data_IF_242523685987
#
_entry.id   IF_242523685987
#
_cell.length_a   1.000
_cell.length_b   1.000
_cell.length_c   1.000
_cell.angle_alpha   90.00
_cell.angle_beta   90.00
_cell.angle_gamma   90.00
#
_symmetry.space_group_name_H-M   'P 1'
#
loop_
_entity.id
_entity.type
_entity.pdbx_description
1 polymer ?
#
# COMPACT_ATOMS: atom_id res chain seq x y z
N UNK A 1 -40.57 11.73 -55.84
CA UNK A 1 -41.69 12.30 -55.26
C UNK A 1 -42.24 10.82 -54.51
N UNK A 2 -42.09 9.95 -53.99
CA UNK A 2 -42.55 10.65 -52.29
C UNK A 2 -41.93 10.22 -51.13
N UNK A 3 -41.44 10.61 -50.44
CA UNK A 3 -42.07 11.07 -48.68
C UNK A 3 -41.97 9.90 -48.03
N UNK A 4 -41.00 10.17 -46.86
CA UNK A 4 -40.96 9.41 -45.62
C UNK A 4 -42.05 9.79 -44.99
N UNK A 5 -42.24 9.02 -43.34
CA UNK A 5 -41.39 8.60 -42.97
C UNK A 5 -42.46 7.34 -42.08
N UNK A 6 -41.79 6.28 -41.21
CA UNK A 6 -42.42 5.61 -40.60
C UNK A 6 -42.14 6.05 -38.70
N UNK A 7 -42.30 6.73 -37.53
CA UNK A 7 -42.13 7.14 -36.52
C UNK A 7 -41.91 5.74 -35.58
N UNK A 8 -41.43 5.74 -34.76
CA UNK A 8 -41.12 4.96 -33.64
C UNK A 8 -40.71 5.80 -32.49
N UNK A 9 -41.92 6.15 -31.38
CA UNK A 9 -41.78 6.27 -30.24
C UNK A 9 -40.51 5.70 -29.15
N UNK A 10 -39.97 7.14 -28.80
CA UNK A 10 -39.09 7.18 -27.62
C UNK A 10 -40.11 6.81 -26.34
N UNK A 11 -39.85 5.53 -25.95
CA UNK A 11 -40.44 5.80 -24.25
C UNK A 11 -39.31 5.60 -23.40
N UNK A 12 -38.75 6.44 -22.79
CA UNK A 12 -38.11 6.38 -21.51
C UNK A 12 -38.66 5.76 -20.35
N UNK A 13 -37.90 4.68 -20.14
CA UNK A 13 -38.16 4.41 -18.61
C UNK A 13 -36.47 4.42 -18.17
N UNK A 14 -36.66 5.30 -17.46
CA UNK A 14 -35.33 5.60 -16.26
C UNK A 14 -35.56 3.88 -14.99
N UNK A 15 -34.43 3.44 -15.54
CA UNK A 15 -33.85 2.31 -15.08
C UNK A 15 -32.60 2.86 -13.49
N UNK A 16 -32.69 2.58 -12.63
CA UNK A 16 -32.11 2.53 -11.83
C UNK A 16 -30.78 2.29 -11.67
N UNK A 17 -30.08 3.19 -11.44
CA UNK A 17 -28.27 2.17 -11.68
C UNK A 17 -28.03 1.73 -10.81
N UNK A 18 -28.01 0.48 -10.94
CA UNK A 18 -27.35 -0.61 -10.25
C UNK A 18 -25.98 -1.07 -11.60
N UNK A 19 -25.29 -0.29 -11.09
CA UNK A 19 -24.26 -0.72 -11.88
C UNK A 19 -23.63 -2.16 -11.79
N UNK A 20 -24.31 -2.78 -12.36
CA UNK A 20 -23.37 -4.58 -12.29
C UNK A 20 -22.00 -4.67 -12.57
N UNK A 21 -21.47 -5.87 -11.61
CA UNK A 21 -20.34 -6.37 -11.91
C UNK A 21 -20.28 -7.37 -13.07
N UNK A 22 -20.90 -7.30 -14.23
CA UNK A 22 -21.15 -8.07 -14.77
C UNK A 22 -20.34 -8.69 -15.70
N UNK A 23 -18.90 -8.29 -16.12
CA UNK A 23 -17.91 -8.70 -17.20
C UNK A 23 -16.75 -9.54 -16.72
N UNK A 24 -16.75 -9.83 -15.53
CA UNK A 24 -15.41 -10.29 -15.34
C UNK A 24 -15.28 -11.72 -15.25
N UNK A 25 -16.51 -12.28 -16.63
CA UNK A 25 -16.78 -13.66 -16.17
C UNK A 25 -15.76 -14.73 -17.56
N UNK A 26 -15.29 -14.25 -18.17
CA UNK A 26 -14.13 -15.61 -18.98
C UNK A 26 -13.09 -14.73 -19.26
N UNK A 27 -11.87 -15.61 -19.48
CA UNK A 27 -11.46 -16.22 -18.73
C UNK A 27 -10.47 -15.84 -17.33
N UNK A 28 -10.84 -16.00 -16.51
CA UNK A 28 -10.72 -15.89 -15.19
C UNK A 28 -9.32 -16.01 -15.33
N UNK A 29 -8.11 -14.83 -15.34
CA UNK A 29 -6.80 -15.64 -15.49
C UNK A 29 -6.24 -15.93 -14.20
N UNK A 30 -5.54 -16.90 -13.97
CA UNK A 30 -4.99 -17.30 -12.45
C UNK A 30 -3.62 -15.95 -12.33
N UNK A 31 -4.00 -15.87 -11.18
CA UNK A 31 -2.02 -15.52 -10.40
C UNK A 31 -1.24 -15.56 -11.05
N UNK A 32 -1.08 -16.79 -11.44
CA UNK A 32 0.31 -17.10 -11.92
C UNK A 32 -0.18 -16.59 -13.33
N UNK A 33 -0.67 -17.27 -14.46
CA UNK A 33 -1.08 -16.54 -15.90
C UNK A 33 -0.68 -15.18 -15.78
N UNK A 34 -1.15 -14.37 -14.94
CA UNK A 34 -1.14 -12.92 -14.63
C UNK A 34 0.34 -12.09 -14.82
N UNK A 35 1.16 -12.89 -13.76
CA UNK A 35 1.77 -12.45 -13.03
C UNK A 35 2.80 -12.87 -14.50
N UNK A 36 3.11 -14.34 -14.88
CA UNK A 36 3.64 -14.67 -16.28
C UNK A 36 3.82 -13.48 -17.08
N UNK A 37 2.61 -13.11 -17.69
CA UNK A 37 2.20 -12.33 -18.90
C UNK A 37 3.18 -10.72 -17.95
N UNK A 38 2.38 -10.12 -17.32
CA UNK A 38 3.26 -9.16 -16.69
C UNK A 38 4.57 -8.66 -16.38
N UNK A 39 5.64 -10.14 -15.78
CA UNK A 39 6.88 -10.30 -16.24
C UNK A 39 7.37 -10.07 -17.77
N UNK A 40 6.81 -11.09 -18.73
CA UNK A 40 7.20 -10.79 -19.71
C UNK A 40 7.41 -9.54 -20.44
N UNK A 41 6.07 -8.70 -19.81
CA UNK A 41 6.03 -7.26 -20.07
C UNK A 41 7.21 -6.73 -19.88
N UNK A 42 7.44 -6.54 -18.29
CA UNK A 42 8.37 -5.73 -17.98
C UNK A 42 9.68 -5.96 -18.95
N UNK A 43 9.90 -7.21 -19.20
CA UNK A 43 11.52 -7.80 -19.79
C UNK A 43 11.19 -7.15 -21.68
N UNK A 44 10.37 -7.14 -21.90
CA UNK A 44 10.02 -6.50 -23.11
C UNK A 44 10.00 -5.14 -23.47
N UNK A 45 9.45 -4.21 -22.38
CA UNK A 45 8.85 -3.23 -22.38
C UNK A 45 9.28 -1.85 -23.06
N UNK A 46 10.92 -2.03 -22.67
CA UNK A 46 11.81 -0.87 -23.43
C UNK A 46 11.48 -0.91 -25.11
N UNK A 47 11.53 -2.65 -25.65
CA UNK A 47 11.81 -2.61 -27.21
C UNK A 47 9.74 -2.23 -27.65
N UNK A 48 9.16 -3.00 -26.95
CA UNK A 48 7.72 -2.80 -27.71
C UNK A 48 7.08 -0.58 -27.24
N UNK A 49 7.45 -0.16 -26.24
CA UNK A 49 7.10 1.22 -25.97
C UNK A 49 8.11 2.15 -27.18
N UNK A 50 9.56 2.03 -27.27
CA UNK A 50 9.72 2.42 -28.57
C UNK A 50 9.08 2.43 -30.30
N UNK A 51 8.40 1.20 -29.94
CA UNK A 51 7.22 1.02 -31.35
C UNK A 51 6.13 1.91 -30.74
N UNK A 52 5.59 2.78 -29.89
CA UNK A 52 4.21 3.40 -29.82
C UNK A 52 4.17 4.46 -29.94
N UNK A 53 3.38 5.19 -30.17
CA UNK A 53 3.02 6.64 -30.31
C UNK A 53 3.26 6.80 -28.97
N UNK A 54 3.26 8.33 -29.07
CA UNK A 54 2.82 9.01 -27.32
C UNK A 54 1.88 8.72 -26.82
N UNK A 55 0.85 8.73 -27.79
CA UNK A 55 -0.70 8.67 -26.85
C UNK A 55 -0.72 7.14 -26.81
N UNK A 56 -0.03 6.11 -27.69
CA UNK A 56 -0.36 4.41 -26.66
C UNK A 56 0.24 4.38 -25.71
N UNK A 57 1.68 5.23 -25.48
CA UNK A 57 2.11 5.03 -24.60
C UNK A 57 1.47 5.37 -22.74
N UNK A 58 0.94 6.80 -23.22
CA UNK A 58 0.05 7.54 -22.33
C UNK A 58 -0.99 6.32 -21.75
N UNK A 59 -2.02 6.04 -22.56
CA UNK A 59 -3.02 5.39 -22.96
C UNK A 59 -2.64 3.91 -21.81
N UNK A 60 -1.23 3.07 -21.78
CA UNK A 60 -0.95 2.05 -21.40
C UNK A 60 -0.25 2.86 -19.81
N UNK A 61 0.43 3.70 -19.58
CA UNK A 61 0.28 4.31 -18.64
C UNK A 61 -0.30 4.70 -17.96
N UNK A 62 -1.92 5.08 -18.58
CA UNK A 62 -2.90 5.60 -17.56
C UNK A 62 -3.69 4.51 -16.46
N UNK A 63 -3.85 3.37 -17.86
CA UNK A 63 -4.21 1.62 -17.63
C UNK A 63 -3.30 1.11 -16.19
N UNK A 64 -2.17 0.99 -16.45
CA UNK A 64 -0.93 0.55 -15.46
C UNK A 64 -1.47 0.62 -13.99
N UNK A 65 -1.28 2.93 -14.08
CA UNK A 65 -1.85 3.28 -12.49
C UNK A 65 -3.18 2.97 -12.37
N UNK A 66 -4.23 2.64 -12.85
CA UNK A 66 -5.72 2.28 -12.41
C UNK A 66 -5.25 1.07 -11.97
N UNK A 67 -4.19 -0.18 -12.33
CA UNK A 67 -4.47 -1.29 -11.86
C UNK A 67 -3.50 -1.17 -10.94
N UNK A 68 -2.73 -0.78 -10.79
CA UNK A 68 -1.77 -0.15 -9.54
C UNK A 68 -2.58 0.34 -8.02
N UNK A 69 -3.50 0.74 -8.98
CA UNK A 69 -4.35 1.98 -7.53
C UNK A 69 -5.96 1.09 -7.19
N UNK A 70 -5.76 -0.01 -7.88
CA UNK A 70 -6.96 -1.09 -7.72
C UNK A 70 -5.88 -2.27 -6.64
N UNK A 71 -4.83 -2.23 -6.78
CA UNK A 71 -3.92 -3.61 -5.52
C UNK A 71 -3.48 -2.52 -4.68
N UNK A 72 -3.56 -1.74 -4.54
CA UNK A 72 -2.81 -0.79 -3.45
C UNK A 72 -4.33 -0.86 -2.27
N UNK A 73 -5.39 -0.52 -3.00
CA UNK A 73 -6.72 -0.47 -1.98
C UNK A 73 -6.91 -1.53 -1.24
N UNK A 74 -6.71 -2.83 -2.23
CA UNK A 74 -7.08 -4.12 -1.37
C UNK A 74 -5.91 -4.12 -0.63
N UNK A 75 -4.32 -3.98 -0.55
CA UNK A 75 -3.17 -3.43 0.62
C UNK A 75 -3.40 -2.62 1.65
N UNK A 76 -4.39 -1.63 1.52
CA UNK A 76 -5.06 -0.55 2.39
C UNK A 76 -5.96 -1.15 2.95
N UNK A 77 -6.65 -2.36 2.65
CA UNK A 77 -7.35 -3.74 3.47
C UNK A 77 -6.95 -4.05 4.26
N UNK A 78 -5.72 -4.35 4.42
CA UNK A 78 -4.69 -5.56 5.19
C UNK A 78 -5.07 -4.92 6.47
N UNK A 79 -4.79 -5.29 7.72
CA UNK A 79 -4.97 -4.88 9.29
C UNK A 79 -5.84 -3.83 9.14
N UNK A 80 -7.19 -3.84 8.26
CA UNK A 80 -8.72 -2.78 8.94
C UNK A 80 -8.70 -3.46 10.23
N UNK A 81 -8.92 -5.07 10.57
CA UNK A 81 -9.14 -5.28 11.82
C UNK A 81 -8.70 -5.35 13.04
N UNK A 82 -7.06 -4.17 12.82
CA UNK A 82 -6.43 -4.20 14.08
C UNK A 82 -7.15 -3.60 15.03
N UNK A 83 -6.85 -3.70 16.43
CA UNK A 83 -6.97 -3.53 17.50
C UNK A 83 -6.12 -2.55 17.99
N UNK A 84 -7.09 -1.32 18.89
CA UNK A 84 -8.22 -0.80 19.06
C UNK A 84 -8.39 -0.54 17.91
N UNK A 85 -10.04 -0.33 17.91
CA UNK A 85 -10.57 0.29 16.07
C UNK A 85 -10.83 1.60 16.45
N UNK A 86 -10.44 2.15 17.28
CA UNK A 86 -10.84 3.92 17.80
C UNK A 86 -9.39 4.54 17.62
N UNK A 87 -8.67 3.88 17.15
CA UNK A 87 -7.16 3.82 16.53
C UNK A 87 -7.42 4.35 15.45
N UNK A 88 -7.23 5.51 14.59
CA UNK A 88 -7.12 5.75 12.80
C UNK A 88 -6.18 4.71 12.26
N UNK A 89 -6.93 4.83 10.48
CA UNK A 89 -5.56 3.59 10.36
C UNK A 89 -4.74 4.42 9.72
N UNK A 90 -3.14 4.15 10.10
CA UNK A 90 -2.33 4.76 9.57
C UNK A 90 -1.85 4.99 8.18
N UNK A 91 -1.49 6.42 7.71
CA UNK A 91 -1.21 6.88 6.44
C UNK A 91 0.32 6.06 5.80
N UNK A 92 0.31 5.08 5.28
CA UNK A 92 1.89 4.30 4.64
C UNK A 92 2.49 5.99 3.94
N UNK A 93 3.43 6.37 4.55
CA UNK A 93 4.11 6.94 3.58
C UNK A 93 4.70 6.15 2.25
N UNK A 94 5.11 6.85 1.41
CA UNK A 94 5.67 6.86 -0.25
C UNK A 94 6.85 6.49 -0.01
N UNK A 95 7.45 5.77 -0.79
CA UNK A 95 9.46 5.06 -0.98
C UNK A 95 9.32 4.51 0.39
N UNK A 96 8.59 3.95 1.23
CA UNK A 96 8.49 3.24 2.74
C UNK A 96 7.49 2.38 2.71
N UNK A 97 7.59 2.04 4.18
CA UNK A 97 6.72 0.97 4.70
C UNK A 97 5.72 1.17 5.98
N UNK A 98 5.31 0.46 6.63
CA UNK A 98 4.70 0.85 8.22
C UNK A 98 4.69 -1.24 8.50
N UNK A 99 5.35 -1.37 9.37
CA UNK A 99 5.51 -2.38 10.07
C UNK A 99 4.34 -2.53 11.09
N UNK A 100 3.11 -2.96 11.58
CA UNK A 100 2.15 -2.65 12.77
C UNK A 100 1.75 -3.72 13.53
N UNK A 101 1.76 -4.18 15.06
CA UNK A 101 1.12 -4.67 15.42
C UNK A 101 0.31 -4.30 16.51
N UNK A 102 -0.52 -5.41 16.91
CA UNK A 102 -1.36 -4.97 18.08
C UNK A 102 -0.98 -6.12 19.51
N UNK A 103 -0.99 -5.09 20.77
CA UNK A 103 -1.08 -6.41 22.04
C UNK A 103 -1.42 -5.34 22.95
N UNK A 104 -2.17 -5.83 24.38
CA UNK A 104 -2.84 -5.53 25.41
C UNK A 104 -3.58 -3.74 24.98
N UNK A 105 -4.28 -4.09 24.26
CA UNK A 105 -5.81 -2.74 23.68
C UNK A 105 -4.31 -1.52 22.93
N UNK A 106 -3.41 -1.89 22.51
CA UNK A 106 -2.15 -0.67 21.86
C UNK A 106 -2.36 -1.27 20.75
N UNK A 107 -1.99 -0.38 19.49
CA UNK A 107 -1.73 -0.63 18.40
C UNK A 107 -0.09 0.20 18.44
N UNK A 108 0.85 -0.30 17.34
CA UNK A 108 2.33 -0.58 17.20
C UNK A 108 2.49 -0.72 16.03
N UNK A 109 2.70 0.75 15.83
CA UNK A 109 3.29 0.82 13.97
C UNK A 109 5.06 1.68 13.86
N UNK A 110 5.35 1.03 13.61
CA UNK A 110 7.12 1.24 12.77
C UNK A 110 7.08 1.58 11.06
N UNK A 111 7.53 3.01 11.38
CA UNK A 111 7.71 3.53 9.96
C UNK A 111 8.93 3.09 9.30
N UNK A 112 9.03 2.37 8.35
CA UNK A 112 10.29 2.67 7.41
C UNK A 112 10.57 2.93 6.03
N UNK A 113 11.93 3.06 5.56
CA UNK A 113 12.23 3.93 4.41
C UNK A 113 12.77 2.80 3.79
N UNK A 114 12.26 2.98 2.47
CA UNK A 114 13.14 1.98 1.18
C UNK A 114 14.83 2.51 1.14
N UNK A 115 15.87 1.85 0.56
CA UNK A 115 16.98 2.27 0.02
C UNK A 115 17.03 3.18 -1.16
N UNK A 116 17.82 4.58 -0.81
CA UNK A 116 18.10 5.57 -0.86
C UNK A 116 17.15 6.97 -0.48
N UNK A 117 16.58 6.48 0.63
CA UNK A 117 15.43 7.37 1.47
C UNK A 117 16.39 7.22 2.57
N UNK A 118 15.92 8.33 3.12
CA UNK A 118 15.97 8.87 4.81
C UNK A 118 14.41 9.18 5.02
N UNK A 119 14.62 9.43 6.72
CA UNK A 119 13.19 10.22 7.45
C UNK A 119 13.27 11.74 7.33
N UNK A 120 12.58 12.70 6.92
CA UNK A 120 12.39 13.80 7.03
C UNK A 120 12.66 14.87 8.01
N UNK A 121 12.75 13.39 9.58
CA UNK A 121 13.55 14.33 10.60
C UNK A 121 13.79 13.40 11.41
N UNK A 122 14.80 13.91 12.27
CA UNK A 122 15.35 13.03 13.59
C UNK A 122 14.55 11.95 14.41
N UNK A 123 14.30 10.47 14.20
CA UNK A 123 13.68 9.27 14.78
C UNK A 123 14.58 8.25 15.62
N UNK A 124 15.82 8.43 15.37
CA UNK A 124 17.08 7.47 15.86
C UNK A 124 16.59 6.98 17.16
N UNK A 125 16.39 7.19 18.10
CA UNK A 125 15.83 6.42 19.39
C UNK A 125 13.87 6.52 19.30
N UNK A 126 13.23 7.14 18.41
CA UNK A 126 11.43 6.46 18.17
C UNK A 126 11.50 5.88 16.81
N UNK A 127 11.61 4.83 17.13
CA UNK A 127 11.37 3.43 16.30
C UNK A 127 10.01 3.19 15.92
N UNK A 128 9.35 3.09 16.72
CA UNK A 128 7.58 3.37 16.04
C UNK A 128 6.60 3.98 16.77
N UNK A 129 5.76 4.88 16.49
CA UNK A 129 4.73 5.28 16.77
C UNK A 129 3.79 4.26 18.02
N UNK A 130 3.07 4.76 18.53
CA UNK A 130 1.79 4.04 19.51
C UNK A 130 0.50 4.74 19.56
N UNK A 131 -0.83 3.80 19.41
CA UNK A 131 -1.66 4.23 19.42
C UNK A 131 -2.48 3.60 20.36
N UNK A 132 -3.71 3.72 21.83
CA UNK A 132 -4.17 3.38 22.44
C UNK A 132 -5.16 4.23 23.18
N UNK A 133 -6.04 3.98 24.37
CA UNK A 133 -6.41 5.27 25.36
C UNK A 133 -5.71 6.29 25.92
N UNK A 134 -4.16 5.61 26.21
CA UNK A 134 -3.45 6.63 26.81
C UNK A 134 -3.01 7.39 25.72
N UNK A 135 -3.48 7.53 24.61
CA UNK A 135 -3.51 8.50 23.47
C UNK A 135 -4.22 9.35 22.49
N UNK A 136 -5.43 8.94 24.02
CA UNK A 136 -6.93 9.25 23.28
C UNK A 136 -7.01 8.88 21.88
N UNK A 137 -6.83 7.61 21.48
CA UNK A 137 -6.44 7.15 19.93
C UNK A 137 -5.96 8.21 18.88
N UNK A 138 -5.01 8.94 19.51
CA UNK A 138 -4.33 9.38 18.82
C UNK A 138 -2.97 8.79 18.29
N UNK A 139 -2.18 8.76 16.90
CA UNK A 139 -0.88 8.49 17.17
C UNK A 139 0.12 9.67 17.40
N UNK A 140 0.49 8.42 18.66
CA UNK A 140 2.33 9.68 19.13
C UNK A 140 2.91 10.48 17.91
N UNK A 141 2.62 10.29 16.55
CA UNK A 141 3.58 10.88 15.76
C UNK A 141 3.97 12.19 15.89
N UNK A 142 5.24 13.05 15.35
CA UNK A 142 5.49 14.22 15.76
C UNK A 142 5.10 15.18 14.52
N UNK A 143 3.99 14.30 13.58
CA UNK A 143 3.45 15.06 12.16
C UNK A 143 2.34 15.87 12.71
N UNK A 144 2.06 16.70 12.93
CA UNK A 144 0.69 17.79 13.28
C UNK A 144 -0.48 16.98 12.15
N UNK A 145 -2.00 16.85 12.62
CA UNK A 145 -3.00 17.00 11.84
C UNK A 145 -3.03 15.94 11.07
N UNK A 146 -2.75 14.67 11.19
CA UNK A 146 -3.08 13.32 10.38
C UNK A 146 -2.43 12.32 10.74
N UNK A 147 -2.71 10.76 9.67
CA UNK A 147 -2.02 9.56 10.49
C UNK A 147 -1.06 9.43 9.68
N UNK A 148 -0.42 10.48 9.22
CA UNK A 148 0.98 10.05 8.79
C UNK A 148 1.81 9.85 9.54
N UNK A 149 2.56 8.77 9.77
CA UNK A 149 3.66 8.50 10.63
C UNK A 149 5.07 9.26 10.39
N UNK A 150 5.44 9.06 9.37
CA UNK A 150 6.83 9.62 8.63
C UNK A 150 6.85 9.80 7.43
N UNK A 151 7.87 10.34 6.82
CA UNK A 151 8.12 11.04 5.27
C UNK A 151 9.13 10.34 5.54
N UNK A 152 9.11 9.41 4.14
CA UNK A 152 10.51 9.37 3.57
C UNK A 152 11.08 10.51 2.51
N UNK A 153 12.27 11.15 2.81
CA UNK A 153 12.73 11.89 1.85
C UNK A 153 14.35 11.02 0.73
N UNK A 154 14.64 11.29 -0.69
CA UNK A 154 15.22 10.43 -1.09
C UNK A 154 17.11 11.38 -0.76
N UNK A 155 17.72 10.29 -0.19
CA UNK A 155 19.12 10.88 0.71
C UNK A 155 19.63 9.39 0.39
N UNK A 156 21.15 9.83 0.21
CA UNK A 156 22.14 8.72 -0.33
C UNK A 156 22.86 8.52 1.42
N UNK A 157 22.62 9.09 1.99
CA UNK A 157 23.08 8.89 3.66
C UNK A 157 21.53 8.66 4.37
N UNK A 158 22.01 8.09 5.71
CA UNK A 158 20.66 7.36 6.33
C UNK A 158 21.06 7.86 7.58
N UNK A 159 21.11 8.72 8.50
CA UNK A 159 20.88 9.41 10.12
C UNK A 159 19.85 9.80 10.56
N UNK A 160 18.78 9.81 10.02
CA UNK A 160 17.90 10.38 10.77
C UNK A 160 16.98 8.75 11.61
N UNK A 161 16.75 8.24 10.87
CA UNK A 161 16.65 6.68 11.34
C UNK A 161 17.36 5.86 12.00
N UNK A 162 17.28 4.75 12.99
CA UNK A 162 17.78 4.12 13.47
C UNK A 162 17.91 2.64 12.42
N UNK A 163 18.89 1.86 12.36
CA UNK A 163 19.35 0.70 11.55
C UNK A 163 18.24 0.17 11.16
N UNK A 164 17.34 -0.76 11.80
CA UNK A 164 16.53 -1.37 11.77
C UNK A 164 15.13 -0.72 11.29
N UNK A 165 15.15 0.58 10.98
CA UNK A 165 13.86 1.63 10.56
C UNK A 165 13.94 1.70 8.75
N UNK A 166 14.72 1.00 8.59
CA UNK A 166 15.30 0.97 6.80
C UNK A 166 15.24 -0.36 6.24
N UNK A 167 14.33 -0.77 4.94
CA UNK A 167 14.05 -1.73 4.53
C UNK A 167 15.93 -2.27 4.29
N UNK A 168 16.51 -3.44 4.03
CA UNK A 168 17.57 -3.79 3.58
C UNK A 168 18.03 -3.37 2.39
N UNK A 169 19.13 -3.31 2.25
CA UNK A 169 20.14 -3.17 0.36
C UNK A 169 19.14 -4.13 -0.39
N UNK A 170 18.70 -3.67 -1.83
CA UNK A 170 18.48 -4.24 -2.56
C UNK A 170 16.50 -4.52 -2.37
N UNK A 171 16.40 -4.35 -0.91
CA UNK A 171 14.97 -4.61 -1.11
C UNK A 171 13.97 -2.88 -0.90
N UNK A 172 12.74 -3.18 -1.52
CA UNK A 172 11.54 -2.18 -1.17
C UNK A 172 10.54 -2.92 -0.13
N UNK A 173 9.66 -1.82 0.57
CA UNK A 173 9.03 -2.48 0.65
C UNK A 173 7.99 -3.47 0.06
N UNK A 174 7.79 -2.80 -1.35
CA UNK A 174 6.61 -3.90 -2.21
C UNK A 174 7.36 -5.38 -2.03
N UNK A 175 8.88 -5.53 -3.03
CA UNK A 175 9.39 -6.55 -2.86
C UNK A 175 9.91 -7.13 -1.45
N UNK A 176 9.61 -6.76 0.26
CA UNK A 176 9.61 -7.06 0.92
C UNK A 176 8.38 -7.96 1.06
N UNK A 177 7.32 -7.40 0.91
CA UNK A 177 5.49 -8.07 0.84
C UNK A 177 5.69 -8.83 -0.21
N UNK A 178 6.30 -8.72 -1.30
CA UNK A 178 6.08 -10.20 -2.04
C UNK A 178 6.27 -11.50 -1.60
N UNK A 179 7.20 -11.30 -0.50
CA UNK A 179 8.08 -12.64 -0.31
C UNK A 179 7.30 -12.95 0.95
N UNK A 180 6.90 -13.81 1.50
CA UNK A 180 6.31 -13.83 3.30
C UNK A 180 7.55 -14.24 4.14
N UNK A 181 8.88 -14.94 3.46
CA UNK A 181 9.61 -14.90 4.41
C UNK A 181 10.37 -13.51 5.13
N UNK A 182 10.70 -12.55 4.28
CA UNK A 182 11.04 -11.29 4.17
C UNK A 182 10.11 -10.48 4.96
N UNK A 183 8.92 -10.87 5.23
CA UNK A 183 7.78 -9.73 5.07
C UNK A 183 7.54 -10.27 6.99
N UNK A 184 7.89 -11.89 7.29
CA UNK A 184 7.60 -12.33 8.41
C UNK A 184 8.81 -11.67 9.03
N UNK A 185 10.12 -11.59 8.73
CA UNK A 185 11.40 -11.51 8.97
C UNK A 185 10.88 -9.44 9.52
N UNK A 186 10.86 -8.90 8.43
CA UNK A 186 10.29 -7.61 9.17
C UNK A 186 9.49 -7.64 10.61
N UNK A 187 8.43 -8.52 10.50
CA UNK A 187 7.22 -8.44 11.60
C UNK A 187 8.28 -8.61 12.87
N UNK A 188 9.30 -10.26 12.98
CA UNK A 188 9.44 -10.42 13.77
C UNK A 188 10.71 -9.80 14.67
N UNK A 189 11.50 -9.28 13.54
CA UNK A 189 12.32 -7.86 14.11
C UNK A 189 12.02 -6.83 14.76
N UNK A 190 10.65 -6.71 14.79
CA UNK A 190 9.84 -5.46 14.95
C UNK A 190 9.15 -5.74 16.37
N UNK A 191 9.17 -7.55 16.61
CA UNK A 191 8.37 -7.67 17.66
C UNK A 191 9.52 -8.00 19.06
N UNK A 192 10.73 -8.13 18.53
CA UNK A 192 11.75 -7.65 19.18
C UNK A 192 12.04 -6.99 19.79
N UNK A 193 11.89 -5.97 18.67
CA UNK A 193 12.14 -4.69 18.87
C UNK A 193 11.38 -3.91 20.43
N UNK A 194 9.84 -4.39 20.11
CA UNK A 194 9.03 -4.32 21.18
C UNK A 194 9.08 -4.89 22.64
N UNK A 195 9.45 -6.04 22.59
CA UNK A 195 10.10 -7.00 24.01
C UNK A 195 11.08 -6.12 24.46
N UNK A 196 12.18 -5.93 23.66
CA UNK A 196 13.32 -5.15 24.03
C UNK A 196 12.89 -4.18 25.13
N UNK A 197 11.90 -3.18 24.54
CA UNK A 197 10.99 -2.36 25.16
C UNK A 197 9.77 -2.50 26.47
N UNK A 198 9.43 -3.79 27.39
CA UNK A 198 8.99 -4.46 27.99
C UNK A 198 8.04 -4.05 27.06
N UNK A 199 7.49 -4.18 26.01
CA UNK A 199 5.98 -4.40 25.72
C UNK A 199 6.27 -6.01 24.97
N UNK A 200 5.34 -7.21 25.66
CA UNK A 200 5.71 -8.12 25.62
C UNK A 200 4.40 -8.41 24.99
N UNK A 201 4.24 -10.14 24.25
CA UNK A 201 3.21 -10.35 23.48
C UNK A 201 1.89 -11.23 24.61
N UNK A 202 0.72 -11.66 24.09
CA UNK A 202 0.80 -12.21 22.77
C UNK A 202 0.68 -10.29 21.84
N UNK A 203 0.96 -11.00 20.51
CA UNK A 203 1.08 -10.18 19.46
C UNK A 203 0.07 -10.71 18.73
N UNK A 204 -0.79 -9.65 18.14
CA UNK A 204 -2.03 -9.63 17.12
C UNK A 204 -1.79 -9.04 15.92
N UNK A 205 -2.58 -9.06 15.08
CA UNK A 205 -2.76 -8.36 13.93
C UNK A 205 -1.49 -7.61 13.02
N UNK A 206 -0.60 -8.35 12.66
CA UNK A 206 0.56 -8.79 12.67
C UNK A 206 1.02 -8.30 11.11
N UNK A 207 1.10 -7.15 10.67
CA UNK A 207 1.09 -6.70 8.90
C UNK A 207 2.10 -5.56 8.57
N UNK A 208 2.29 -5.84 7.24
CA UNK A 208 3.28 -4.87 6.52
C UNK A 208 2.64 -3.89 5.54
N UNK A 209 2.23 -2.53 5.73
CA UNK A 209 2.00 -2.33 4.56
C UNK A 209 2.85 -1.09 3.31
N UNK A 210 2.62 -0.74 2.50
CA UNK A 210 3.55 0.00 1.82
C UNK A 210 2.89 0.68 1.01
N UNK A 211 3.66 1.88 0.74
CA UNK A 211 3.14 3.28 -0.07
C UNK A 211 3.99 3.87 -1.48
#
# INVERSE_FOLDING_TARGET
MKLLPLLIVLSSAAVQAQTDLTNCSSPQWSYDEFSEKLKISDECMEVLAAQWTENQNADVFSNLNRLADVLKKNQKAVCKDATPKECPTPAVQSKGGLVCVSTSGKRFCKPMCNEGYDFGFLRISRLFETCSDATNYSWTTQLVGGNKLAICNKSSIRVAGASSTYFPANQDCWTTKSNSTLEQEIINAFENELSAKNVNGPYTHRCLMCG
#
